data_IF_828396025998
#
_entry.id   IF_828396025998
#
_cell.length_a   1.000
_cell.length_b   1.000
_cell.length_c   1.000
_cell.angle_alpha   90.00
_cell.angle_beta   90.00
_cell.angle_gamma   90.00
#
_symmetry.space_group_name_H-M   'P 1'
#
loop_
_entity.id
_entity.type
_entity.pdbx_description
1 polymer ?
#
# COMPACT_ATOMS: atom_id res chain seq x y z
N UNK A 1 12.36 6.74 3.02
CA UNK A 1 12.54 8.21 1.78
C UNK A 1 13.45 8.74 1.02
N UNK A 2 14.47 8.81 1.49
CA UNK A 2 15.92 9.33 0.79
C UNK A 2 16.37 8.57 -0.52
N UNK A 3 16.00 7.37 -0.66
CA UNK A 3 15.87 6.65 -1.58
C UNK A 3 14.70 7.03 -2.76
N UNK A 4 13.66 7.52 -2.34
CA UNK A 4 13.11 7.65 -3.46
C UNK A 4 12.72 9.19 -3.62
N UNK A 5 13.46 10.11 -3.03
CA UNK A 5 14.06 11.36 -3.32
C UNK A 5 15.13 12.24 -4.83
N UNK A 6 15.72 10.17 -4.45
CA UNK A 6 16.87 10.24 -5.52
C UNK A 6 16.47 9.78 -6.99
N UNK A 7 15.43 9.15 -7.07
CA UNK A 7 14.61 8.28 -7.91
C UNK A 7 14.20 9.02 -8.94
N UNK A 8 14.14 9.11 -10.32
CA UNK A 8 12.97 10.14 -11.13
C UNK A 8 11.59 9.33 -10.98
N UNK A 9 10.57 10.27 -10.40
CA UNK A 9 9.38 9.76 -10.31
C UNK A 9 8.58 9.00 -11.51
N UNK A 10 8.96 8.95 -12.96
CA UNK A 10 8.32 8.37 -13.64
C UNK A 10 9.00 6.86 -13.50
N UNK A 11 9.96 6.37 -12.69
CA UNK A 11 10.59 5.28 -12.32
C UNK A 11 10.49 4.02 -11.55
N UNK A 12 9.54 5.02 -10.73
CA UNK A 12 8.24 4.43 -9.14
C UNK A 12 7.10 3.46 -9.41
N UNK A 13 7.64 2.25 -9.70
CA UNK A 13 6.35 2.05 -10.16
C UNK A 13 5.42 1.04 -9.07
N UNK A 14 6.74 0.80 -7.81
CA UNK A 14 5.60 0.39 -6.39
C UNK A 14 6.19 0.79 -5.28
N UNK A 15 6.10 1.00 -4.45
CA UNK A 15 6.24 1.17 -3.37
C UNK A 15 5.77 0.33 -2.58
N UNK A 16 6.66 -0.82 -1.74
CA UNK A 16 5.64 -1.40 -0.57
C UNK A 16 6.14 -1.01 1.05
N UNK A 17 5.14 -0.91 1.66
CA UNK A 17 5.12 -0.51 3.39
C UNK A 17 4.51 -1.95 3.82
N UNK A 18 5.70 -2.51 4.51
CA UNK A 18 5.87 -3.85 4.85
C UNK A 18 6.30 -3.94 6.50
N UNK A 19 5.35 -3.63 7.29
CA UNK A 19 5.57 -3.36 8.55
C UNK A 19 6.78 -2.56 9.11
N UNK A 20 6.10 -1.12 8.34
CA UNK A 20 6.79 -0.07 8.77
C UNK A 20 6.33 0.77 10.10
N UNK A 21 7.02 1.53 10.49
CA UNK A 21 6.57 2.38 11.59
C UNK A 21 5.74 3.87 10.76
N UNK A 22 4.47 3.74 11.58
CA UNK A 22 4.06 5.07 11.04
C UNK A 22 4.38 6.54 11.07
N UNK A 23 5.55 7.01 11.36
CA UNK A 23 6.73 7.69 11.16
C UNK A 23 7.06 7.90 9.51
N UNK A 24 7.51 6.53 9.05
CA UNK A 24 7.69 6.45 7.77
C UNK A 24 6.21 6.77 6.75
N UNK A 25 5.08 6.27 7.16
CA UNK A 25 3.72 5.89 6.60
C UNK A 25 3.64 7.83 6.35
N UNK A 26 3.37 8.42 7.52
CA UNK A 26 3.13 9.72 7.61
C UNK A 26 4.40 11.00 6.77
N UNK A 27 5.21 10.20 6.62
CA UNK A 27 6.69 10.87 6.10
C UNK A 27 6.09 10.60 4.44
N UNK A 28 5.78 8.83 3.65
CA UNK A 28 5.39 8.73 2.45
C UNK A 28 4.36 9.63 2.07
N UNK A 29 2.99 9.74 2.91
CA UNK A 29 1.86 10.40 2.72
C UNK A 29 2.34 11.59 2.27
N UNK A 30 3.22 12.64 2.84
CA UNK A 30 3.45 14.33 2.80
C UNK A 30 4.58 14.20 1.27
N UNK A 31 5.17 13.06 1.16
CA UNK A 31 5.87 13.04 -0.19
C UNK A 31 4.92 12.95 -1.43
N UNK A 32 4.23 11.99 -1.22
CA UNK A 32 3.65 11.43 -2.03
C UNK A 32 2.06 12.68 -2.92
N UNK A 33 1.76 12.52 -1.66
CA UNK A 33 0.24 13.32 -1.30
C UNK A 33 -0.40 12.77 -1.63
N UNK A 34 -0.56 11.42 -1.18
CA UNK A 34 -1.60 10.01 -0.99
C UNK A 34 -1.91 10.10 0.26
N UNK A 35 -3.02 9.59 0.35
CA UNK A 35 -3.78 9.39 2.31
C UNK A 35 -3.39 7.84 2.39
N UNK A 36 -3.08 7.81 3.31
CA UNK A 36 -3.14 6.09 3.97
C UNK A 36 -3.92 5.79 5.32
N UNK A 37 -4.75 4.69 5.47
CA UNK A 37 -5.89 4.91 6.43
C UNK A 37 -4.81 4.43 7.22
N UNK A 38 -5.67 4.96 8.72
CA UNK A 38 -4.97 4.23 10.18
C UNK A 38 -5.84 2.60 9.97
N UNK A 39 -5.09 2.05 11.12
CA UNK A 39 -5.45 0.31 10.87
C UNK A 39 -7.31 0.42 11.32
N UNK A 40 -7.44 1.21 12.39
CA UNK A 40 -9.02 0.92 12.56
C UNK A 40 -9.82 1.15 11.26
N UNK A 41 -9.74 2.63 10.68
CA UNK A 41 -10.58 2.24 9.30
C UNK A 41 -10.67 1.64 7.86
N UNK A 42 -9.35 1.11 8.05
CA UNK A 42 -8.93 0.04 7.09
C UNK A 42 -9.73 -1.37 7.35
N UNK A 43 -9.98 -1.58 8.77
CA UNK A 43 -11.02 -2.64 9.56
C UNK A 43 -12.09 -2.78 9.24
N UNK A 44 -13.24 -1.19 8.83
CA UNK A 44 -14.64 -0.53 8.29
C UNK A 44 -14.65 -1.70 7.20
N UNK A 45 -15.83 -2.29 7.37
CA UNK A 45 -16.73 -2.84 6.35
C UNK A 45 -17.78 -2.42 5.14
N UNK A 46 -17.29 -0.71 5.57
CA UNK A 46 -18.07 0.19 4.87
C UNK A 46 -17.41 0.09 3.14
N UNK A 47 -18.38 1.06 2.37
CA UNK A 47 -17.81 0.75 0.81
C UNK A 47 -16.93 2.23 0.78
N UNK A 48 -17.26 3.23 1.42
CA UNK A 48 -16.03 3.94 1.76
C UNK A 48 -15.07 3.96 1.91
N UNK A 49 -15.09 2.79 3.14
CA UNK A 49 -13.73 2.78 3.94
C UNK A 49 -12.57 1.43 3.10
N UNK A 50 -13.35 0.61 2.43
CA UNK A 50 -12.73 -0.04 1.23
C UNK A 50 -12.62 0.58 -0.29
N UNK A 51 -13.01 1.43 -0.22
CA UNK A 51 -12.81 2.20 -1.93
C UNK A 51 -12.63 3.90 -1.92
N UNK A 52 -11.82 4.61 -1.60
CA UNK A 52 -11.96 5.67 -2.31
C UNK A 52 -11.02 6.43 -3.57
N UNK A 53 -11.65 7.23 -3.94
CA UNK A 53 -11.00 7.63 -5.24
C UNK A 53 -11.40 9.08 -5.16
N UNK A 54 -10.24 9.73 -5.96
CA UNK A 54 -9.72 11.15 -5.97
C UNK A 54 -9.85 11.63 -7.32
N UNK A 55 -9.41 12.35 -7.83
CA UNK A 55 -9.19 13.08 -9.17
C UNK A 55 -7.95 12.48 -9.60
N UNK A 56 -7.26 12.18 -8.86
CA UNK A 56 -5.43 11.36 -8.98
C UNK A 56 -4.98 10.44 -8.00
N UNK A 57 -5.46 9.92 -7.36
CA UNK A 57 -5.49 8.73 -6.41
C UNK A 57 -6.67 8.01 -6.16
N UNK A 58 -6.35 6.29 -6.27
CA UNK A 58 -7.59 6.00 -6.16
C UNK A 58 -6.86 4.90 -4.38
N UNK A 59 -7.67 4.60 -3.52
CA UNK A 59 -7.24 3.79 -2.09
C UNK A 59 -8.21 2.40 -2.94
N UNK A 60 -7.74 1.09 -2.52
CA UNK A 60 -8.52 0.50 -2.92
C UNK A 60 -8.01 -0.98 -1.73
N UNK A 61 -8.64 -1.65 -0.41
CA UNK A 61 -8.43 -2.24 0.60
C UNK A 61 -9.01 -3.67 -0.23
N UNK A 62 -7.77 -4.68 0.45
CA UNK A 62 -8.63 -5.90 0.06
C UNK A 62 -7.89 -6.90 1.32
N UNK A 63 -8.56 -8.14 1.64
CA UNK A 63 -8.39 -8.94 2.25
C UNK A 63 -7.69 -10.87 1.60
N UNK A 64 -6.27 -10.35 2.42
CA UNK A 64 -5.87 -11.51 1.96
C UNK A 64 -5.40 -12.76 3.30
N UNK A 65 -6.40 -14.12 2.68
CA UNK A 65 -6.31 -15.21 3.58
C UNK A 65 -5.01 -15.52 4.18
N UNK A 66 -4.85 -15.77 5.52
CA UNK A 66 -3.37 -16.46 6.12
C UNK A 66 -3.48 -17.93 6.19
N UNK A 67 -2.40 -18.59 6.52
CA UNK A 67 -2.27 -20.09 6.68
C UNK A 67 -3.18 -20.61 7.91
N UNK A 68 -3.28 -19.11 8.96
CA UNK A 68 -4.66 -19.60 10.22
C UNK A 68 -5.59 -19.54 10.21
N UNK A 69 -6.18 -19.17 8.80
CA UNK A 69 -7.42 -19.06 8.80
C UNK A 69 -7.95 -17.30 8.63
N UNK A 70 -6.61 -16.38 9.22
CA UNK A 70 -7.40 -15.14 9.41
C UNK A 70 -7.29 -14.05 8.13
N UNK A 71 -7.83 -13.05 8.43
CA UNK A 71 -7.45 -12.45 7.67
C UNK A 71 -6.77 -10.80 7.92
N UNK A 72 -5.68 -10.44 6.70
CA UNK A 72 -5.15 -9.34 6.86
C UNK A 72 -5.56 -8.87 6.03
N UNK A 73 -5.73 -7.05 5.70
CA UNK A 73 -6.48 -6.15 5.15
C UNK A 73 -4.75 -5.22 4.53
N UNK A 74 -5.25 -5.70 3.40
CA UNK A 74 -3.73 -4.87 2.62
C UNK A 74 -4.61 -2.89 1.88
N UNK A 75 -4.24 -2.03 2.33
CA UNK A 75 -4.31 -1.03 1.77
C UNK A 75 -3.47 -1.08 0.20
N UNK A 76 -4.05 -0.87 -0.99
CA UNK A 76 -3.45 -0.54 -2.08
C UNK A 76 -3.67 1.27 -2.16
N UNK A 77 -2.85 1.77 -2.85
CA UNK A 77 -3.02 3.26 -3.19
C UNK A 77 -1.83 3.38 -4.74
N UNK A 78 -3.32 3.91 -5.55
CA UNK A 78 -2.36 4.33 -6.70
C UNK A 78 -2.42 5.69 -7.23
N UNK A 79 -1.30 6.48 -7.11
CA UNK A 79 -1.11 8.00 -7.34
C UNK A 79 -0.39 7.90 -8.65
N UNK A 80 -0.39 8.73 -9.88
CA UNK A 80 0.43 9.13 -11.23
C UNK A 80 1.31 8.01 -11.53
N UNK A 81 0.73 6.93 -11.65
CA UNK A 81 1.26 5.37 -12.12
C UNK A 81 2.04 5.18 -11.05
N UNK A 82 2.33 5.01 -9.68
CA UNK A 82 3.09 4.56 -8.75
C UNK A 82 1.99 3.94 -7.87
N UNK A 83 2.06 2.67 -7.57
CA UNK A 83 1.31 1.38 -6.43
C UNK A 83 1.94 1.86 -5.16
N UNK A 84 1.40 1.75 -4.44
CA UNK A 84 2.08 1.75 -2.69
C UNK A 84 1.14 0.70 -2.36
N UNK A 85 1.73 -0.56 -1.34
CA UNK A 85 0.81 -1.31 -0.74
C UNK A 85 1.50 -1.12 0.61
N UNK A 86 0.13 -1.25 1.51
CA UNK A 86 0.46 -0.91 2.95
C UNK A 86 0.25 -2.27 3.85
N UNK A 87 0.44 -2.91 4.92
CA UNK A 87 0.69 -4.26 5.05
C UNK A 87 1.36 -4.42 6.30
N UNK A 88 0.85 -5.06 7.27
CA UNK A 88 1.19 -5.31 8.78
C UNK A 88 2.56 -6.34 8.93
N UNK A 89 2.21 -7.04 7.55
CA UNK A 89 2.93 -8.65 7.75
C UNK A 89 3.30 -9.04 6.07
N UNK A 90 4.40 -10.26 6.57
CA UNK A 90 4.62 -10.62 5.04
C UNK A 90 3.77 -11.89 4.55
N UNK A 91 3.22 -11.59 3.32
CA UNK A 91 2.61 -12.40 2.44
C UNK A 91 3.17 -13.31 0.98
N UNK A 92 2.77 -14.32 1.30
CA UNK A 92 3.35 -15.44 0.22
C UNK A 92 2.59 -14.89 -0.94
N UNK A 93 1.76 -14.39 -1.01
CA UNK A 93 0.92 -13.65 -2.58
C UNK A 93 1.95 -12.36 -3.13
N UNK A 94 2.56 -11.39 -2.24
CA UNK A 94 3.85 -10.56 -2.04
C UNK A 94 4.68 -11.47 -2.96
N UNK A 95 5.68 -12.13 -1.82
CA UNK A 95 6.72 -13.28 -2.61
C UNK A 95 6.38 -13.91 -3.84
N UNK A 96 5.29 -14.27 -4.14
CA UNK A 96 5.31 -14.66 -5.06
C UNK A 96 5.10 -13.65 -7.18
N UNK A 97 4.48 -12.40 -6.43
CA UNK A 97 4.48 -11.60 -7.45
C UNK A 97 5.89 -10.83 -7.50
N UNK A 98 6.51 -10.54 -6.38
CA UNK A 98 7.98 -9.87 -6.63
C UNK A 98 9.22 -11.34 -7.52
N UNK A 99 8.88 -12.19 -7.30
CA UNK A 99 9.76 -13.19 -8.04
C UNK A 99 8.98 -13.42 -9.82
N UNK A 100 7.67 -12.99 -10.18
CA UNK A 100 7.25 -13.15 -10.91
C UNK A 100 7.94 -11.41 -11.74
N UNK A 101 7.84 -10.67 -11.34
CA UNK A 101 8.98 -9.31 -11.52
C UNK A 101 10.12 -9.02 -11.94
N UNK A 102 10.79 -10.12 -11.62
CA UNK A 102 11.90 -9.97 -11.87
C UNK A 102 12.20 -11.30 -13.19
N UNK A 103 11.61 -11.95 -12.91
CA UNK A 103 11.52 -13.06 -14.34
C UNK A 103 11.32 -12.81 -15.49
#
# INVERSE_FOLDING_TARGET
IEVLKRAPRENLLWIDLNDVPEEAESRLEQFLKIYIQEEEEMEEIEISSRYMETENSLVANSRFLLSNFEEETVSFIIKDNTLVSVRSQELPSFNDTMRKLFA
#
